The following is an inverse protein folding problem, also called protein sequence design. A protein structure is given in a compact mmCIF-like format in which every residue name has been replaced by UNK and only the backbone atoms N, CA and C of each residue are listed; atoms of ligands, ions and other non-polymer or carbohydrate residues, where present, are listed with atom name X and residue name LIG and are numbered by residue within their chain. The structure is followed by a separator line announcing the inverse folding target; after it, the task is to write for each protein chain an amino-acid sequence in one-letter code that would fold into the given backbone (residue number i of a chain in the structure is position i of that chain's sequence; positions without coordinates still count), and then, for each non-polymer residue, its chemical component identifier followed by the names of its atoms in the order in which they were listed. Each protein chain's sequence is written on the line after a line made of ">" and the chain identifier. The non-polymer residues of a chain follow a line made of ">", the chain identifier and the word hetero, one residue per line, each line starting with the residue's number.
data_IF_432758499157
#
_entry.id   IF_432758499157
#
_cell.length_a   1.000
_cell.length_b   1.000
_cell.length_c   1.000
_cell.angle_alpha   90.00
_cell.angle_beta   90.00
_cell.angle_gamma   90.00
#
_symmetry.space_group_name_H-M   'P 1'
#
loop_
_entity.id
_entity.type
_entity.pdbx_description
1 polymer ?
#
# COMPACT_ATOMS: atom_id res chain seq x y z
N UNK A 1 12.03 -7.59 18.09
CA UNK A 1 10.35 -7.59 17.97
C UNK A 1 9.97 -6.30 17.27
N UNK A 2 9.81 -6.23 15.96
CA UNK A 2 9.70 -4.60 15.45
C UNK A 2 8.13 -4.46 16.13
N UNK A 3 8.05 -2.82 16.70
CA UNK A 3 7.11 -1.79 17.29
C UNK A 3 6.09 -1.89 16.70
N UNK A 4 4.84 -2.17 17.03
CA UNK A 4 3.64 -2.31 16.68
C UNK A 4 3.80 -0.06 15.66
N UNK A 5 4.27 0.69 16.02
CA UNK A 5 4.71 2.01 14.99
C UNK A 5 5.57 1.27 13.83
N UNK A 6 6.18 0.68 13.90
CA UNK A 6 7.38 0.68 13.29
C UNK A 6 6.75 -0.39 11.93
N UNK A 7 5.94 -1.06 12.44
CA UNK A 7 4.87 -1.78 11.53
C UNK A 7 3.70 -1.17 11.24
N UNK A 8 3.19 -0.22 11.21
CA UNK A 8 2.46 0.43 11.03
C UNK A 8 2.91 1.72 10.10
N UNK A 9 3.96 2.38 10.23
CA UNK A 9 4.79 3.26 9.64
C UNK A 9 5.12 1.91 8.03
N UNK A 10 5.88 0.97 8.03
CA UNK A 10 6.32 0.69 7.13
C UNK A 10 5.56 -0.38 6.52
N UNK A 11 4.00 -0.72 7.20
CA UNK A 11 2.87 -1.09 5.93
C UNK A 11 2.25 0.16 5.06
N UNK A 12 2.35 1.52 5.65
CA UNK A 12 1.63 2.85 5.01
C UNK A 12 2.75 3.18 3.82
N UNK A 13 4.03 2.64 4.10
CA UNK A 13 5.10 3.61 3.17
C UNK A 13 5.05 2.32 2.03
N UNK A 14 4.76 1.16 2.39
CA UNK A 14 5.30 0.11 1.27
C UNK A 14 5.12 -0.30 -0.20
N UNK A 15 3.74 0.48 -0.49
CA UNK A 15 2.90 1.25 -1.73
C UNK A 15 4.26 2.04 -2.27
N UNK A 16 4.26 2.60 -1.52
CA UNK A 16 5.61 3.73 -2.48
C UNK A 16 6.74 3.13 -2.75
N UNK A 17 7.56 2.06 -2.13
CA UNK A 17 8.53 1.10 -2.46
C UNK A 17 8.37 0.76 -4.00
N UNK A 18 7.13 0.53 -4.61
CA UNK A 18 6.81 0.14 -5.81
C UNK A 18 6.60 1.10 -6.87
N UNK A 19 5.79 2.12 -6.47
CA UNK A 19 5.50 3.57 -7.19
C UNK A 19 6.99 4.10 -7.53
N UNK A 20 7.44 4.55 -6.65
CA UNK A 20 8.75 4.90 -6.98
C UNK A 20 10.12 4.82 -7.14
N UNK A 21 9.59 2.95 -7.25
CA UNK A 21 10.99 2.05 -7.83
C UNK A 21 11.37 2.29 -8.94
N UNK A 22 10.78 3.12 -10.19
CA UNK A 22 10.78 3.34 -11.24
C UNK A 22 12.09 3.09 -11.69
N UNK A 23 12.60 2.79 -12.71
CA UNK A 23 13.95 2.85 -13.22
C UNK A 23 13.89 3.89 -14.66
N UNK A 24 15.23 4.12 -14.33
CA UNK A 24 15.82 5.13 -15.98
C UNK A 24 15.68 4.02 -17.07
N UNK A 25 14.87 4.10 -18.04
CA UNK A 25 14.21 4.10 -18.92
C UNK A 25 13.58 4.33 -20.08
N UNK A 26 13.12 3.76 -21.27
CA UNK A 26 12.03 4.71 -22.13
C UNK A 26 10.94 5.17 -21.43
N UNK A 27 10.40 5.85 -21.19
CA UNK A 27 9.19 6.75 -20.72
C UNK A 27 8.28 5.64 -21.95
N UNK A 28 6.67 5.46 -21.77
CA UNK A 28 5.55 4.74 -22.63
C UNK A 28 4.52 5.75 -22.23
N UNK A 29 4.17 6.33 -23.42
CA UNK A 29 2.50 7.27 -23.32
C UNK A 29 1.53 6.63 -23.42
N UNK A 30 0.79 6.14 -22.54
CA UNK A 30 -0.78 5.30 -23.02
C UNK A 30 -1.83 6.26 -22.40
N UNK A 31 -2.83 6.47 -23.21
CA UNK A 31 -3.83 7.53 -22.87
C UNK A 31 -3.71 8.83 -21.83
N UNK A 32 -2.23 9.32 -22.49
CA UNK A 32 -2.09 10.61 -22.04
C UNK A 32 -1.17 10.25 -20.44
N UNK A 33 -1.00 9.53 -20.12
CA UNK A 33 -0.31 9.24 -18.62
C UNK A 33 1.27 8.27 -19.62
N UNK A 34 2.31 8.73 -18.69
CA UNK A 34 3.86 8.36 -18.56
C UNK A 34 4.15 7.23 -17.70
N UNK A 35 4.67 6.15 -18.70
CA UNK A 35 4.79 4.87 -17.81
C UNK A 35 6.38 4.26 -18.33
N UNK A 36 6.84 3.90 -16.49
CA UNK A 36 7.80 3.39 -16.64
C UNK A 36 8.66 2.10 -16.67
N UNK A 37 9.30 1.23 -16.88
CA UNK A 37 9.12 -0.27 -16.77
C UNK A 37 9.50 -0.55 -14.64
N UNK A 38 9.25 -1.33 -14.50
CA UNK A 38 9.50 -1.94 -12.96
C UNK A 38 10.78 -2.54 -12.86
N UNK A 39 11.27 -2.42 -12.18
CA UNK A 39 12.26 -3.27 -11.43
C UNK A 39 12.87 -4.76 -11.36
N UNK A 40 13.86 -5.31 -12.04
CA UNK A 40 13.16 -6.97 -11.60
C UNK A 40 12.86 -7.10 -10.42
N UNK A 41 12.92 -6.56 -8.50
CA UNK A 41 12.51 -7.13 -8.00
C UNK A 41 10.78 -6.84 -8.28
N UNK A 42 10.30 -6.16 -8.85
CA UNK A 42 8.76 -5.72 -8.85
C UNK A 42 8.19 -6.00 -10.35
N UNK A 43 9.09 -6.74 -11.02
CA UNK A 43 8.68 -7.37 -12.12
C UNK A 43 7.85 -8.41 -13.06
N UNK A 44 6.42 -8.65 -11.70
CA UNK A 44 5.75 -8.96 -11.80
C UNK A 44 4.75 -8.97 -10.55
N UNK A 45 3.05 -9.01 -10.83
CA UNK A 45 2.29 -8.77 -10.04
C UNK A 45 2.34 -9.55 -8.39
N UNK A 46 2.70 -11.14 -8.98
CA UNK A 46 2.62 -12.15 -7.76
C UNK A 46 4.29 -11.95 -6.96
N UNK A 47 5.29 -10.79 -7.63
CA UNK A 47 6.54 -10.58 -6.88
C UNK A 47 5.53 -9.43 -5.85
N UNK A 48 4.58 -8.05 -6.34
CA UNK A 48 4.38 -7.02 -5.46
C UNK A 48 3.66 -7.52 -4.81
N UNK A 49 2.31 -8.43 -4.88
CA UNK A 49 1.34 -9.38 -3.95
C UNK A 49 2.33 -9.51 -2.82
N UNK A 50 3.37 -10.48 -2.66
CA UNK A 50 4.18 -11.09 -1.84
C UNK A 50 4.55 -10.00 -1.09
N UNK A 51 5.18 -9.12 -1.84
CA UNK A 51 5.90 -7.79 -0.40
C UNK A 51 4.63 -7.14 -0.06
N UNK A 52 3.59 -6.95 -0.63
CA UNK A 52 2.55 -6.27 0.12
C UNK A 52 1.87 -7.06 1.48
N UNK A 53 1.32 -8.57 1.00
CA UNK A 53 1.03 -9.41 1.93
C UNK A 53 1.76 -9.77 3.15
N UNK A 54 2.64 -9.44 3.83
CA UNK A 54 3.52 -8.98 4.37
C UNK A 54 3.01 -7.97 5.83
N UNK A 55 2.12 -7.12 5.57
CA UNK A 55 1.39 -6.38 5.89
C UNK A 55 0.05 -6.19 5.74
N UNK A 56 -0.17 -6.55 4.83
CA UNK A 56 -1.90 -6.05 4.42
C UNK A 56 -2.62 -7.76 3.89
N UNK A 57 -3.96 -7.51 4.50
CA UNK A 57 -4.40 -8.88 4.52
C UNK A 57 -5.08 -8.61 2.53
N UNK A 58 -5.60 -10.15 2.42
CA UNK A 58 -5.89 -10.09 0.94
C UNK A 58 -6.79 -9.06 0.06
N UNK A 59 -7.68 -8.87 0.78
CA UNK A 59 -8.77 -7.90 0.29
C UNK A 59 -7.52 -6.22 -0.41
N UNK A 60 -6.78 -5.41 0.97
CA UNK A 60 -5.80 -4.45 0.77
C UNK A 60 -5.06 -4.92 0.12
N UNK A 61 -4.25 -6.00 -0.37
CA UNK A 61 -2.78 -6.16 -1.24
C UNK A 61 -3.45 -5.60 -2.49
N UNK A 62 -4.97 -6.50 -3.04
CA UNK A 62 -5.51 -6.38 -4.57
C UNK A 62 -6.58 -4.67 -4.40
N UNK A 63 -6.32 -3.97 -3.23
CA UNK A 63 -6.92 -2.76 -3.50
C UNK A 63 -5.46 -1.79 -3.94
N UNK A 64 -4.42 -2.12 -3.08
CA UNK A 64 -3.06 -1.16 -3.30
C UNK A 64 -2.47 -1.88 -4.92
N UNK A 65 -2.22 -3.27 -5.54
CA UNK A 65 -2.03 -3.34 -6.62
C UNK A 65 -2.93 -2.66 -7.32
N UNK A 66 -4.08 -2.55 -7.09
CA UNK A 66 -4.55 -1.81 -8.42
C UNK A 66 -4.49 -0.79 -8.58
N UNK A 67 -4.81 0.09 -7.32
CA UNK A 67 -4.87 1.35 -7.19
C UNK A 67 -2.82 2.05 -7.62
N UNK A 68 -1.91 1.13 -7.89
CA UNK A 68 -0.82 1.19 -8.79
C UNK A 68 -0.96 1.74 -10.14
N UNK A 69 -2.07 1.04 -10.87
CA UNK A 69 -2.75 1.40 -12.11
C UNK A 69 -1.36 0.65 -13.05
N UNK A 70 -0.86 -0.57 -12.93
CA UNK A 70 -0.08 -0.88 -13.87
C UNK A 70 -0.17 -1.79 -15.10
N UNK A 71 0.82 -1.06 -16.06
CA UNK A 71 0.57 -2.01 -17.09
C UNK A 71 1.17 -3.10 -17.59
N UNK A 72 0.64 -3.96 -18.56
CA UNK A 72 1.64 -4.89 -19.11
C UNK A 72 1.70 -4.98 -20.32
N UNK A 73 3.13 -4.99 -20.96
CA UNK A 73 3.49 -4.62 -22.37
C UNK A 73 4.80 -5.74 -22.94
N UNK A 74 4.36 -5.70 -23.58
CA UNK A 74 5.03 -7.44 -24.13
C UNK A 74 5.88 -8.12 -22.96
N UNK A 75 5.27 -8.56 -21.99
CA UNK A 75 5.45 -8.92 -20.32
C UNK A 75 5.98 -8.54 -19.42
N UNK A 76 6.53 -7.14 -19.80
CA UNK A 76 6.85 -6.73 -18.73
C UNK A 76 5.82 -5.62 -18.12
N UNK A 77 6.46 -5.05 -16.82
CA UNK A 77 5.03 -4.63 -15.96
C UNK A 77 6.17 -2.81 -15.74
N UNK A 78 4.84 -2.20 -16.08
CA UNK A 78 4.77 -0.79 -15.90
C UNK A 78 4.21 -0.12 -14.85
N UNK A 79 5.01 1.02 -14.14
CA UNK A 79 3.90 2.04 -13.41
C UNK A 79 3.91 3.17 -13.89
N UNK A 80 2.77 4.21 -13.39
CA UNK A 80 2.53 5.19 -14.06
C UNK A 80 4.07 6.80 -13.50
N UNK A 81 4.37 7.35 -14.02
CA UNK A 81 5.24 8.23 -13.54
C UNK A 81 4.87 9.23 -13.20
N UNK A 82 5.20 9.93 -11.95
CA UNK A 82 4.66 10.93 -11.55
C UNK A 82 4.35 10.89 -9.58
N UNK A 83 4.70 12.05 -9.25
CA UNK A 83 4.67 12.18 -7.97
C UNK A 83 3.07 12.19 -6.66
N UNK A 84 2.99 10.66 -6.59
CA UNK A 84 1.75 10.72 -5.64
C UNK A 84 1.74 11.89 -4.74
N UNK A 85 -0.10 12.24 -4.33
CA UNK A 85 0.38 13.20 -4.01
C UNK A 85 0.25 13.00 -2.40
N UNK A 86 0.63 14.36 -1.74
CA UNK A 86 1.40 13.75 -0.13
C UNK A 86 -0.05 13.35 0.40
N UNK A 87 0.28 12.16 1.55
CA UNK A 87 -0.50 10.90 2.03
C UNK A 87 -0.05 10.97 3.50
N UNK A 88 -0.83 10.62 4.04
CA UNK A 88 -0.64 10.26 5.24
C UNK A 88 0.26 8.94 5.95
N UNK A 89 1.31 8.98 5.91
CA UNK A 89 2.06 7.78 6.28
C UNK A 89 2.27 7.59 7.52
N UNK A 90 3.29 8.32 8.25
CA UNK A 90 4.10 8.76 9.35
C UNK A 90 3.19 8.81 10.82
N UNK A 91 3.25 7.65 11.24
CA UNK A 91 2.55 6.95 12.80
C UNK A 91 3.14 8.37 13.35
N UNK A 92 2.27 9.10 14.38
CA UNK A 92 3.05 10.18 15.28
C UNK A 92 2.14 9.65 16.59
N UNK A 93 1.37 9.20 16.59
CA UNK A 93 0.64 8.78 18.34
C UNK A 93 -0.41 7.16 17.65
N UNK A 94 -0.36 6.60 18.60
CA UNK A 94 -0.80 5.42 18.29
C UNK A 94 -1.58 4.94 19.64
N UNK A 95 -3.10 4.61 19.88
CA UNK A 95 -3.39 3.63 21.45
C UNK A 95 -3.81 2.44 20.91
N UNK A 96 -3.77 1.05 21.45
CA UNK A 96 -4.54 -0.17 21.12
C UNK A 96 -6.13 0.26 22.35
N UNK A 97 -7.08 0.01 20.91
CA UNK A 97 -8.31 0.48 21.75
C UNK A 97 -8.90 -0.75 21.96
N UNK A 98 -8.81 -1.92 21.31
CA UNK A 98 -9.06 -3.44 21.76
C UNK A 98 -8.47 -4.18 21.33
N UNK A 99 -8.37 -5.35 22.41
CA UNK A 99 -8.44 -6.58 21.81
C UNK A 99 -9.21 -7.79 22.07
N UNK A 100 -9.02 -8.65 20.84
CA UNK A 100 -10.09 -9.73 21.03
C UNK A 100 -9.33 -10.62 20.18
N UNK A 101 -9.07 -11.76 20.92
CA UNK A 101 -8.51 -13.67 20.02
C UNK A 101 -7.48 -13.08 19.71
N UNK A 102 -7.29 -13.10 18.55
CA UNK A 102 -6.00 -12.64 17.41
C UNK A 102 -6.28 -11.87 16.87
N UNK A 103 -6.93 -10.90 17.21
CA UNK A 103 -7.01 -9.43 17.23
C UNK A 103 -6.58 -8.56 17.58
N UNK A 104 -6.47 -6.76 17.03
CA UNK A 104 -6.80 -5.68 17.62
C UNK A 104 -7.51 -4.60 17.04
N UNK A 105 -7.65 -3.80 17.58
CA UNK A 105 -8.24 -2.47 17.06
C UNK A 105 -7.10 -1.44 17.59
N UNK A 106 -6.30 -0.94 16.51
CA UNK A 106 -5.64 0.23 16.56
C UNK A 106 -6.21 1.45 16.60
N UNK A 107 -5.71 2.99 17.10
CA UNK A 107 -6.64 3.67 16.92
C UNK A 107 -5.09 4.93 16.81
N UNK A 108 -4.73 5.33 15.70
CA UNK A 108 -3.50 6.04 14.93
C UNK A 108 -3.74 7.24 15.01
N UNK A 109 -2.72 8.19 14.81
CA UNK A 109 -2.83 9.62 14.30
C UNK A 109 -1.70 9.68 13.11
N UNK A 110 -1.78 9.53 12.17
CA UNK A 110 -1.17 9.92 10.84
C UNK A 110 -0.51 11.40 10.59
N UNK A 111 0.87 11.42 9.83
CA UNK A 111 1.05 12.85 9.40
C UNK A 111 1.24 12.59 7.90
N UNK A 112 1.53 13.06 6.79
CA UNK A 112 2.34 13.31 5.58
C UNK A 112 2.80 14.41 5.43
N UNK A 113 3.80 15.25 4.27
CA UNK A 113 4.41 15.67 4.28
C UNK A 113 3.75 17.19 4.83
N UNK A 114 2.93 17.77 5.05
CA UNK A 114 2.24 18.68 5.02
C UNK A 114 1.64 18.38 6.49
N UNK A 115 1.45 19.74 7.14
CA UNK A 115 1.00 20.03 8.65
C UNK A 115 -0.31 18.95 9.17
N UNK A 116 -1.08 18.34 8.46
CA UNK A 116 -2.75 17.57 8.61
C UNK A 116 -2.21 16.47 9.38
N UNK A 117 -3.34 15.72 10.40
CA UNK A 117 -3.47 15.20 10.70
C UNK A 117 -4.49 14.05 11.17
N UNK A 118 -4.23 13.22 10.06
CA UNK A 118 -5.50 12.13 10.11
C UNK A 118 -5.56 10.83 11.34
N UNK A 119 -6.32 10.75 11.38
CA UNK A 119 -7.14 9.75 12.34
C UNK A 119 -7.23 8.48 11.92
N UNK A 120 -6.51 7.22 11.69
CA UNK A 120 -7.11 6.28 11.38
C UNK A 120 -7.15 4.80 12.53
N UNK A 121 -8.47 4.15 12.04
CA UNK A 121 -8.53 3.34 12.64
C UNK A 121 -7.74 1.95 12.01
N UNK A 122 -7.26 1.17 12.68
CA UNK A 122 -6.91 -0.36 11.85
C UNK A 122 -7.11 -1.74 12.84
N UNK A 123 -7.52 -2.53 11.85
CA UNK A 123 -7.90 -3.66 12.43
C UNK A 123 -6.75 -4.85 11.91
N UNK A 124 -5.81 -5.06 13.09
CA UNK A 124 -4.70 -6.18 12.79
C UNK A 124 -5.02 -7.28 13.04
N UNK A 125 -4.71 -8.23 12.42
CA UNK A 125 -4.78 -9.90 12.95
C UNK A 125 -3.43 -10.70 12.99
N UNK A 126 -3.43 -11.48 13.92
CA UNK A 126 -1.79 -11.88 14.14
C UNK A 126 -2.37 -13.16 13.43
N UNK A 127 -1.58 -13.93 12.85
CA UNK A 127 -1.86 -15.70 12.24
C UNK A 127 -1.53 -16.33 13.60
N UNK A 128 -1.90 -17.42 14.58
CA UNK A 128 -1.66 -17.82 15.33
C UNK A 128 -0.33 -18.73 15.73
N UNK A 129 -0.65 -19.61 14.68
CA UNK A 129 0.92 -20.06 13.97
C UNK A 129 2.32 -19.71 14.03
N UNK A 130 2.53 -18.50 13.46
CA UNK A 130 3.69 -18.02 12.77
C UNK A 130 4.02 -16.41 13.83
N UNK A 131 2.96 -16.20 14.23
CA UNK A 131 2.63 -14.54 14.89
C UNK A 131 3.01 -13.47 13.97
N UNK A 132 2.24 -14.02 12.95
CA UNK A 132 2.69 -12.78 11.94
C UNK A 132 1.21 -11.81 11.41
N UNK A 133 1.97 -10.46 11.72
CA UNK A 133 0.58 -9.36 11.94
C UNK A 133 0.37 -8.95 10.65
N UNK A 134 -1.15 -8.94 10.16
CA UNK A 134 -1.47 -8.60 8.92
C UNK A 134 -2.66 -7.43 9.09
N UNK A 135 -3.20 -6.12 8.57
CA UNK A 135 -4.01 -5.25 8.54
C UNK A 135 -4.81 -5.64 7.60
N UNK A 136 -6.02 -6.01 8.32
CA UNK A 136 -7.66 -6.30 7.97
C UNK A 136 -8.27 -5.27 7.02
N UNK A 137 -8.30 -4.33 8.10
CA UNK A 137 -8.67 -2.99 8.12
C UNK A 137 -8.69 -1.61 8.26
N UNK A 138 -9.13 -0.90 7.63
CA UNK A 138 -8.62 0.20 7.59
C UNK A 138 -9.28 1.32 7.52
N UNK A 139 -9.53 2.62 8.43
CA UNK A 139 -10.67 3.48 8.05
C UNK A 139 -9.71 4.18 7.25
N UNK A 140 -10.76 5.35 6.72
CA UNK A 140 -9.64 6.99 5.68
C UNK A 140 -9.72 6.69 4.43
N UNK A 141 -10.11 5.50 3.83
CA UNK A 141 -9.84 5.35 2.10
C UNK A 141 -10.83 5.84 1.18
N UNK A 142 -11.46 6.88 1.86
CA UNK A 142 -11.56 7.39 0.41
C UNK A 142 -10.94 8.60 -0.29
N UNK A 143 -10.56 9.22 0.78
CA UNK A 143 -9.56 10.25 0.02
C UNK A 143 -8.01 9.88 -0.02
N UNK A 144 -7.51 8.57 -0.09
CA UNK A 144 -6.19 8.30 0.07
C UNK A 144 -6.29 6.77 -1.09
N UNK A 145 -5.42 7.73 -2.12
CA UNK A 145 -6.12 7.07 -3.62
C UNK A 145 -5.09 5.44 -3.81
N UNK A 146 -4.44 5.05 -2.67
CA UNK A 146 -3.48 3.62 -2.29
C UNK A 146 -4.87 2.96 -1.78
N UNK A 147 -5.83 3.24 -1.37
CA UNK A 147 -6.72 2.09 -0.66
C UNK A 147 -8.43 2.68 -1.51
N UNK A 148 -8.51 3.67 -2.22
CA UNK A 148 -9.75 3.44 -3.04
C UNK A 148 -9.83 2.57 -3.58
N UNK A 149 -11.37 2.21 -3.99
CA UNK A 149 -12.39 0.96 -4.42
C UNK A 149 -11.28 0.91 -5.82
N UNK A 150 -10.80 0.22 -6.32
CA UNK A 150 -10.61 -0.29 -7.66
C UNK A 150 -11.76 -0.63 -8.41
N UNK A 151 -12.01 0.46 -9.07
CA UNK A 151 -12.72 0.35 -10.71
C UNK A 151 -11.85 -0.03 -11.44
N UNK A 152 -11.67 -1.48 -12.13
CA UNK A 152 -11.45 -1.92 -12.92
C UNK A 152 -12.08 -1.64 -14.18
N UNK A 153 -12.03 -0.55 -14.81
CA UNK A 153 -12.08 -0.68 -16.38
C UNK A 153 -11.25 -1.99 -17.13
N UNK A 154 -11.89 -3.18 -17.21
CA UNK A 154 -11.48 -4.33 -17.42
C UNK A 154 -11.06 -4.10 -19.27
N UNK A 155 -9.96 -4.11 -19.44
CA UNK A 155 -9.28 -4.02 -20.69
C UNK A 155 -9.19 -5.83 -20.48
N UNK A 156 -10.13 -6.00 -21.73
CA UNK A 156 -9.98 -6.95 -22.45
C UNK A 156 -9.17 -7.41 -23.09
#
# INVERSE_FOLDING_TARGET
>A
MTSLRAFLNAAELVWFTVIDSERVGPIIVRGGIDYQALPPRFDSVAKIRRLFRRYWGVRFTNILICNLRLLRINGRLYAPVGDPPELPTTVVALRIVKRSGDSILVRAALTGLGEGRTTIFYTIRFDPKTGAARIVNRTGRRNDIRYQRCVRSCSR
#
